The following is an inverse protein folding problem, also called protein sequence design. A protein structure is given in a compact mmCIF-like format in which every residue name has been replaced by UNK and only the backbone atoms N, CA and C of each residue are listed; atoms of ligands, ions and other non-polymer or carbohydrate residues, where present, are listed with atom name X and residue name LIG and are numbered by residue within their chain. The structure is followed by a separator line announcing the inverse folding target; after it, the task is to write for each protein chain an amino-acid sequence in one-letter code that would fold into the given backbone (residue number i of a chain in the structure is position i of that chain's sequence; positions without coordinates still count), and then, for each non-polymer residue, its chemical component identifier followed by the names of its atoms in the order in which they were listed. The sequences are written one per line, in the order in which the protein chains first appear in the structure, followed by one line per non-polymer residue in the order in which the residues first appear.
data_IF_856493818520
#
_entry.id   IF_856493818520
#
_cell.length_a   1.000
_cell.length_b   1.000
_cell.length_c   1.000
_cell.angle_alpha   90.00
_cell.angle_beta   90.00
_cell.angle_gamma   90.00
#
_symmetry.space_group_name_H-M   'P 1'
#
loop_
_entity.id
_entity.type
_entity.pdbx_description
1 polymer ?
#
# COMPACT_ATOMS: atom_id res chain seq x y z
N UNK A 1 28.68 6.18 -24.06
CA UNK A 1 28.11 7.46 -24.42
C UNK A 1 26.78 7.63 -23.92
N UNK A 2 26.31 8.76 -22.92
CA UNK A 2 25.04 8.56 -22.55
C UNK A 2 23.89 8.81 -23.52
N UNK A 3 23.19 8.33 -23.78
CA UNK A 3 22.15 8.33 -24.92
C UNK A 3 21.36 9.45 -24.60
N UNK A 4 22.01 10.80 -25.08
CA UNK A 4 21.24 11.99 -25.70
C UNK A 4 19.79 12.10 -25.75
N UNK A 5 19.27 11.26 -26.77
CA UNK A 5 18.28 10.86 -26.60
C UNK A 5 17.22 10.28 -25.99
N UNK A 6 17.35 9.60 -25.45
CA UNK A 6 16.73 8.68 -23.78
C UNK A 6 16.72 9.88 -22.86
N UNK A 7 17.88 10.38 -22.40
CA UNK A 7 17.75 11.52 -21.55
C UNK A 7 16.99 12.83 -22.26
N UNK A 8 16.12 13.05 -23.03
CA UNK A 8 15.39 13.84 -22.95
C UNK A 8 13.99 13.66 -23.42
N UNK A 9 13.89 12.38 -23.03
CA UNK A 9 12.59 11.53 -23.57
C UNK A 9 12.10 11.42 -21.98
N UNK A 10 13.25 10.63 -21.35
CA UNK A 10 12.77 10.68 -19.47
C UNK A 10 12.41 12.39 -19.00
N UNK A 11 12.87 13.63 -19.63
CA UNK A 11 12.86 14.63 -18.92
C UNK A 11 11.54 14.64 -19.42
N UNK A 12 11.03 14.84 -20.42
CA UNK A 12 9.83 14.74 -21.47
C UNK A 12 8.84 14.05 -20.14
N UNK A 13 8.98 12.88 -20.01
CA UNK A 13 7.97 12.06 -19.28
C UNK A 13 8.06 12.44 -17.80
N UNK A 14 9.23 13.08 -17.02
CA UNK A 14 8.83 13.52 -15.90
C UNK A 14 8.43 15.38 -15.41
N UNK A 15 8.21 15.73 -16.49
CA UNK A 15 7.43 16.99 -17.23
C UNK A 15 6.46 17.12 -17.67
N UNK A 16 5.34 15.78 -17.35
CA UNK A 16 4.19 15.51 -18.14
C UNK A 16 3.90 16.01 -19.30
N UNK A 17 4.87 16.17 -20.17
CA UNK A 17 5.29 17.17 -21.31
C UNK A 17 5.23 15.74 -22.61
N UNK A 18 4.90 14.53 -22.37
CA UNK A 18 5.24 13.61 -23.34
C UNK A 18 4.09 13.57 -24.37
N UNK A 19 3.97 12.93 -25.65
CA UNK A 19 2.46 13.27 -26.20
C UNK A 19 1.62 11.68 -25.81
N UNK A 20 2.11 11.52 -25.46
CA UNK A 20 0.94 9.85 -25.32
C UNK A 20 0.48 9.86 -23.84
N UNK A 21 -0.51 9.76 -22.78
CA UNK A 21 -0.26 9.77 -21.47
C UNK A 21 0.25 8.73 -20.83
N UNK A 22 0.63 7.09 -21.30
CA UNK A 22 1.19 6.28 -20.98
C UNK A 22 2.23 6.55 -21.19
N UNK A 23 3.00 7.67 -21.48
CA UNK A 23 4.34 7.81 -21.42
C UNK A 23 4.79 8.90 -20.43
N UNK A 24 3.79 8.92 -19.65
CA UNK A 24 3.89 10.93 -18.89
C UNK A 24 4.54 9.90 -17.06
N UNK A 25 4.77 10.56 -16.39
CA UNK A 25 4.60 9.55 -14.69
C UNK A 25 3.29 9.68 -14.46
N UNK A 26 3.00 8.54 -13.73
CA UNK A 26 2.12 8.36 -12.90
C UNK A 26 1.45 9.72 -11.79
N UNK A 27 0.19 10.29 -11.84
CA UNK A 27 -0.28 10.96 -10.84
C UNK A 27 -0.13 10.14 -9.55
N UNK A 28 0.12 10.88 -8.62
CA UNK A 28 0.16 10.13 -6.87
C UNK A 28 -1.51 9.77 -6.73
N UNK A 29 -2.97 10.08 -7.51
CA UNK A 29 -4.12 9.31 -7.27
C UNK A 29 -3.75 7.92 -8.44
N UNK A 30 -3.19 7.86 -8.88
CA UNK A 30 -3.48 6.57 -9.90
C UNK A 30 -2.54 5.43 -9.15
N UNK A 31 -1.07 5.94 -8.64
CA UNK A 31 -0.47 5.07 -7.58
C UNK A 31 -1.27 4.62 -6.41
N UNK A 32 -2.03 5.83 -5.41
CA UNK A 32 -2.95 5.09 -4.92
C UNK A 32 -3.73 4.11 -4.87
N UNK A 33 -4.83 4.52 -6.17
CA UNK A 33 -5.08 3.48 -6.39
C UNK A 33 -4.75 2.26 -7.14
N UNK A 34 -3.39 2.20 -7.85
CA UNK A 34 -2.95 0.65 -8.15
C UNK A 34 -2.62 -0.08 -6.90
N UNK A 35 -2.05 0.28 -5.72
CA UNK A 35 -1.52 0.46 -4.43
C UNK A 35 -3.11 -0.64 -4.06
N UNK A 36 -4.04 0.52 -3.65
CA UNK A 36 -5.21 -0.63 -3.37
C UNK A 36 -5.60 -1.84 -4.09
N UNK A 37 -5.62 -1.45 -5.19
CA UNK A 37 -6.01 -2.85 -6.16
C UNK A 37 -4.91 -4.16 -6.46
N UNK A 38 -3.67 -3.78 -5.44
CA UNK A 38 -2.84 -4.88 -5.51
C UNK A 38 -2.66 -5.38 -3.99
N UNK A 39 -2.98 -4.36 -2.86
CA UNK A 39 -3.00 -4.60 -1.59
C UNK A 39 -4.19 -5.37 -1.06
N UNK A 40 -5.32 -5.46 -1.92
CA UNK A 40 -6.53 -6.51 -1.29
C UNK A 40 -6.51 -7.52 -2.47
N UNK A 41 -5.88 -8.57 -1.55
CA UNK A 41 -6.56 -10.11 -2.21
C UNK A 41 -8.32 -10.26 -1.88
N UNK A 42 -8.76 -9.96 -3.17
CA UNK A 42 -10.43 -9.49 -2.96
C UNK A 42 -10.90 -10.43 -1.49
N UNK A 43 -10.90 -9.69 -0.66
CA UNK A 43 -11.56 -9.46 0.85
C UNK A 43 -11.43 -11.62 0.70
N UNK A 44 -10.54 -12.17 1.18
CA UNK A 44 -10.34 -13.67 1.05
C UNK A 44 -11.58 -13.97 1.25
N UNK A 45 -12.44 -14.72 0.21
CA UNK A 45 -14.28 -14.64 -0.06
C UNK A 45 -14.37 -15.23 1.47
N UNK A 46 -15.48 -15.35 1.99
CA UNK A 46 -16.13 -15.46 3.17
C UNK A 46 -15.54 -17.48 2.98
N UNK A 47 -15.27 -18.16 3.60
CA UNK A 47 -14.75 -19.51 3.33
C UNK A 47 -16.40 -20.23 3.45
N UNK A 48 -16.69 -20.29 2.74
CA UNK A 48 -18.12 -21.33 2.51
C UNK A 48 -18.18 -22.28 3.83
N UNK A 49 -17.25 -23.18 4.50
CA UNK A 49 -17.36 -23.02 5.58
C UNK A 49 -17.62 -22.05 6.86
N UNK A 50 -17.00 -20.96 6.79
CA UNK A 50 -16.94 -19.82 7.70
C UNK A 50 -18.79 -19.57 7.54
N UNK A 51 -19.23 -19.26 6.78
CA UNK A 51 -20.39 -18.84 6.22
C UNK A 51 -21.43 -20.03 6.64
N UNK A 52 -21.15 -21.20 6.57
CA UNK A 52 -21.94 -22.21 6.75
C UNK A 52 -21.53 -23.15 8.34
N UNK A 53 -21.18 -21.81 9.06
CA UNK A 53 -21.58 -22.17 10.37
C UNK A 53 -20.95 -20.83 11.40
N UNK A 54 -21.89 -19.66 10.93
CA UNK A 54 -21.58 -18.40 11.31
C UNK A 54 -22.25 -18.36 12.79
N UNK A 55 -23.01 -19.60 12.98
CA UNK A 55 -23.41 -19.85 14.23
C UNK A 55 -22.55 -20.15 15.34
N UNK A 56 -21.51 -21.20 15.19
CA UNK A 56 -20.08 -21.33 15.50
C UNK A 56 -19.06 -20.63 15.84
N UNK A 57 -19.20 -20.17 17.57
CA UNK A 57 -18.07 -19.13 18.02
C UNK A 57 -16.25 -19.87 17.40
N UNK A 58 -15.80 -18.77 16.26
CA UNK A 58 -14.92 -19.03 16.04
C UNK A 58 -13.14 -19.00 17.05
N UNK A 59 -13.56 -18.70 18.21
CA UNK A 59 -12.98 -18.75 19.19
C UNK A 59 -12.44 -19.69 19.59
N UNK A 60 -11.03 -19.98 19.36
CA UNK A 60 -10.03 -20.75 19.93
C UNK A 60 -9.31 -20.32 21.29
N UNK A 61 -8.67 -21.36 21.42
CA UNK A 61 -7.67 -21.31 22.88
C UNK A 61 -6.04 -20.07 22.72
N UNK A 62 -5.95 -19.90 20.98
CA UNK A 62 -5.28 -18.31 20.89
C UNK A 62 -6.13 -17.18 21.19
N UNK A 63 -6.81 -17.19 21.06
CA UNK A 63 -8.14 -15.97 21.31
C UNK A 63 -7.77 -15.60 23.06
N UNK A 64 -7.67 -16.42 23.59
CA UNK A 64 -7.93 -16.12 25.59
C UNK A 64 -6.31 -15.67 25.38
N UNK A 65 -5.52 -15.05 24.92
CA UNK A 65 -4.15 -14.47 24.98
C UNK A 65 -4.93 -12.62 24.73
N UNK A 66 -5.08 -12.45 25.81
CA UNK A 66 -5.14 -10.81 26.53
C UNK A 66 -3.74 -10.11 25.67
N UNK A 67 -3.38 -10.21 24.49
CA UNK A 67 -2.13 -8.87 24.23
C UNK A 67 -2.60 -7.62 24.05
N UNK A 68 -2.63 -7.50 25.36
CA UNK A 68 -2.09 -5.89 26.27
C UNK A 68 -1.12 -5.39 25.38
N UNK A 69 -1.30 -4.25 25.01
CA UNK A 69 -0.24 -3.72 24.41
C UNK A 69 0.03 -2.83 25.18
N UNK A 70 1.47 -3.09 26.42
CA UNK A 70 1.80 -1.95 27.17
C UNK A 70 1.73 -0.90 27.03
N UNK A 71 1.29 0.23 28.02
CA UNK A 71 1.55 1.59 27.27
C UNK A 71 3.03 2.05 27.43
N UNK A 72 3.34 2.49 26.42
CA UNK A 72 4.32 2.71 25.59
C UNK A 72 5.41 2.13 25.13
N UNK A 73 4.60 0.90 24.42
CA UNK A 73 5.36 -0.52 23.79
C UNK A 73 5.54 0.08 22.53
N UNK A 74 4.86 1.06 21.77
CA UNK A 74 5.03 2.24 20.60
C UNK A 74 6.26 2.98 21.13
N UNK A 75 7.73 3.34 20.29
CA UNK A 75 8.65 4.05 21.01
C UNK A 75 8.01 5.23 19.51
N UNK A 76 8.35 6.54 20.18
CA UNK A 76 7.78 7.39 19.12
C UNK A 76 8.30 7.79 18.21
N UNK A 77 7.51 7.53 16.95
CA UNK A 77 7.96 8.29 15.60
C UNK A 77 9.18 9.33 15.67
N UNK A 78 10.27 8.83 15.37
CA UNK A 78 11.00 9.87 15.35
C UNK A 78 10.83 11.05 14.73
N UNK A 79 10.11 12.30 14.93
CA UNK A 79 9.86 13.27 14.04
C UNK A 79 11.26 13.50 12.99
N UNK A 80 10.88 13.23 11.81
CA UNK A 80 11.93 14.20 10.99
C UNK A 80 13.17 15.29 11.76
N UNK A 81 14.45 15.59 10.91
CA UNK A 81 15.08 16.93 11.86
C UNK A 81 14.29 18.44 11.70
N UNK A 82 13.86 19.02 12.12
CA UNK A 82 13.18 20.27 11.92
C UNK A 82 14.34 21.11 11.55
N UNK A 83 14.97 21.57 10.06
CA UNK A 83 15.85 21.89 9.69
C UNK A 83 16.21 23.64 10.01
N UNK A 84 17.74 23.51 10.52
CA UNK A 84 18.37 24.63 10.74
C UNK A 84 19.59 24.35 9.81
#
# INVERSE_FOLDING_TARGET
MKDTHASRREAHRVEGRAAHPKDKVPTYQELLDESLDETFPASDPISPSAAMHAEQQIATGKDDKDWHLKPGAHPPVKKPPEGR
#
